data_IF_101880932289
#
_entry.id   IF_101880932289
#
_cell.length_a   1.000
_cell.length_b   1.000
_cell.length_c   1.000
_cell.angle_alpha   90.00
_cell.angle_beta   90.00
_cell.angle_gamma   90.00
#
_symmetry.space_group_name_H-M   'P 1'
#
loop_
_entity.id
_entity.type
_entity.pdbx_description
1 polymer ?
#
# COMPACT_ATOMS: atom_id res chain seq x y z
N UNK A 1 -7.34 -6.43 -6.37
CA UNK A 1 -6.36 -6.34 -5.18
C UNK A 1 -6.86 -4.97 -4.31
N UNK A 2 -7.73 -4.60 -3.22
CA UNK A 2 -7.17 -3.94 -2.47
C UNK A 2 -6.11 -3.36 -1.59
N UNK A 3 -6.21 -2.32 -1.32
CA UNK A 3 -5.32 -2.10 0.57
C UNK A 3 -6.47 -1.70 1.22
N UNK A 4 -5.83 -2.35 2.26
CA UNK A 4 -6.55 -1.40 4.03
C UNK A 4 -5.90 -0.95 5.28
N UNK A 5 -5.87 0.08 5.38
CA UNK A 5 -5.50 0.83 6.57
C UNK A 5 -5.24 0.11 7.43
N UNK A 6 -4.04 0.00 8.24
CA UNK A 6 -3.56 -0.43 8.72
C UNK A 6 -3.62 -0.34 10.51
N UNK A 7 -4.26 1.21 10.35
CA UNK A 7 -4.27 1.73 11.46
C UNK A 7 -5.69 1.75 12.42
N UNK A 8 -5.69 0.90 13.45
CA UNK A 8 -6.88 0.11 13.75
C UNK A 8 -7.98 1.30 14.26
N UNK A 9 -7.80 2.48 14.23
CA UNK A 9 -8.71 3.62 14.04
C UNK A 9 -9.21 4.21 12.89
N UNK A 10 -8.61 3.42 11.97
CA UNK A 10 -9.45 4.28 10.42
C UNK A 10 -10.03 2.70 9.59
N UNK A 11 -9.34 1.77 9.18
CA UNK A 11 -9.60 0.47 8.77
C UNK A 11 -9.62 0.49 7.18
N UNK A 12 -9.86 1.88 6.54
CA UNK A 12 -9.98 2.13 5.53
C UNK A 12 -9.99 1.26 3.94
N UNK A 13 -10.39 1.22 3.31
CA UNK A 13 -10.00 0.30 2.02
C UNK A 13 -10.01 1.12 1.14
N UNK A 14 -8.63 1.13 -0.08
CA UNK A 14 -8.49 1.59 -1.04
C UNK A 14 -8.28 0.53 -1.85
N UNK A 15 -8.51 1.48 -3.19
CA UNK A 15 -7.81 0.86 -4.70
C UNK A 15 -6.71 1.40 -4.72
N UNK A 16 -5.60 0.53 -5.28
CA UNK A 16 -4.38 0.69 -5.60
C UNK A 16 -4.36 1.90 -6.06
N UNK A 17 -5.00 2.51 -7.58
CA UNK A 17 -5.02 3.81 -7.97
C UNK A 17 -5.49 4.95 -7.22
N UNK A 18 -6.00 4.94 -6.11
CA UNK A 18 -6.47 5.76 -5.28
C UNK A 18 -5.73 6.36 -4.24
N UNK A 19 -4.50 5.38 -4.38
CA UNK A 19 -3.41 5.81 -3.39
C UNK A 19 -1.79 6.29 -3.83
N UNK A 20 -0.85 6.57 -3.77
CA UNK A 20 0.33 6.79 -4.39
C UNK A 20 1.17 6.09 -3.31
N UNK A 21 1.90 4.95 -3.84
CA UNK A 21 2.89 4.15 -3.15
C UNK A 21 4.53 5.31 -3.99
N UNK A 22 4.90 5.14 -2.24
CA UNK A 22 6.41 5.75 -2.42
C UNK A 22 7.16 4.68 -1.18
N UNK A 23 8.53 5.27 -1.66
CA UNK A 23 9.46 4.61 -0.93
C UNK A 23 10.06 5.80 0.00
N UNK A 24 10.06 5.47 1.01
CA UNK A 24 10.44 6.43 2.27
C UNK A 24 11.47 5.89 3.15
N UNK A 25 12.27 5.01 2.06
CA UNK A 25 13.47 4.88 3.04
C UNK A 25 13.59 3.39 3.84
N UNK A 26 12.33 2.70 4.37
CA UNK A 26 11.93 2.00 4.84
C UNK A 26 11.03 0.48 3.77
N UNK A 27 11.29 0.73 2.53
CA UNK A 27 10.87 0.16 1.85
C UNK A 27 9.36 0.79 1.12
N UNK A 28 8.26 0.85 0.00
CA UNK A 28 7.25 0.85 -0.38
C UNK A 28 6.27 0.73 0.68
N UNK A 29 5.78 2.28 0.53
CA UNK A 29 4.11 1.98 1.63
C UNK A 29 3.40 3.30 0.43
N UNK A 30 2.45 2.96 1.22
CA UNK A 30 1.60 4.03 1.00
C UNK A 30 0.85 4.76 2.16
N UNK A 31 0.85 6.27 1.93
CA UNK A 31 -0.02 6.74 3.18
C UNK A 31 -1.48 7.03 3.12
N UNK A 32 -2.24 6.68 4.27
CA UNK A 32 -3.57 6.32 4.36
C UNK A 32 -4.04 8.34 4.01
N UNK A 33 -5.16 8.47 2.81
CA UNK A 33 -5.71 9.76 2.79
C UNK A 33 -6.11 10.26 3.60
N UNK A 34 -7.10 9.13 4.40
CA UNK A 34 -7.62 10.02 5.68
C UNK A 34 -7.27 10.71 7.15
N UNK A 35 -5.99 8.91 7.22
CA UNK A 35 -5.45 9.29 8.79
C UNK A 35 -4.15 9.54 8.42
N UNK A 36 -3.44 9.41 7.26
CA UNK A 36 -1.87 9.91 7.00
C UNK A 36 -1.22 8.52 7.35
N UNK A 37 -1.67 7.43 7.76
CA UNK A 37 -0.82 6.18 8.90
C UNK A 37 0.07 5.85 7.57
N UNK A 38 1.00 5.12 7.69
CA UNK A 38 1.98 4.54 6.67
C UNK A 38 1.37 3.19 6.57
N UNK A 39 1.45 2.43 5.57
CA UNK A 39 0.86 1.53 5.18
C UNK A 39 1.62 0.29 4.10
N UNK A 40 2.91 -0.17 4.75
CA UNK A 40 4.10 -0.70 3.81
C UNK A 40 3.01 -1.98 3.00
N UNK A 41 3.61 -2.14 2.26
CA UNK A 41 3.67 -2.87 0.83
C UNK A 41 4.88 -3.40 0.57
N UNK A 42 4.61 -4.36 -0.87
CA UNK A 42 5.58 -5.25 -1.00
C UNK A 42 5.66 -5.13 -2.92
N UNK A 43 6.77 -4.55 -3.27
CA UNK A 43 6.78 -4.90 -4.99
C UNK A 43 7.10 -6.44 -4.95
N UNK A 44 5.68 -6.89 -6.00
CA UNK A 44 6.01 -8.06 -6.68
C UNK A 44 5.91 -7.85 -8.45
N UNK A 45 7.33 -8.46 -8.23
CA UNK A 45 7.31 -8.73 -10.01
C UNK A 45 6.34 -9.39 -11.14
N UNK A 46 5.45 -9.20 -11.92
CA UNK A 46 4.69 -10.08 -12.65
C UNK A 46 5.97 -10.63 -13.59
N UNK A 47 5.41 -11.72 -14.21
CA UNK A 47 5.87 -12.32 -15.19
C UNK A 47 6.38 -11.60 -16.58
N UNK A 48 5.49 -10.71 -17.04
CA UNK A 48 5.53 -9.28 -18.31
C UNK A 48 6.70 -8.79 -17.61
N UNK A 49 7.43 -8.82 -16.69
CA UNK A 49 8.46 -7.58 -16.42
C UNK A 49 7.40 -6.13 -15.36
N UNK A 50 6.17 -6.17 -15.38
CA UNK A 50 5.85 -5.10 -14.77
C UNK A 50 6.46 -5.42 -13.23
N UNK A 51 6.24 -4.00 -12.38
CA UNK A 51 6.27 -3.78 -11.16
C UNK A 51 4.46 -3.73 -10.22
N UNK A 52 4.33 -4.65 -9.75
CA UNK A 52 3.14 -4.64 -8.61
C UNK A 52 3.27 -4.60 -7.50
N UNK A 53 2.49 -3.24 -6.55
CA UNK A 53 2.43 -3.39 -5.14
C UNK A 53 1.79 -4.19 -4.43
N UNK A 54 2.15 -4.59 -3.59
CA UNK A 54 0.66 -5.68 -2.67
C UNK A 54 1.13 -5.78 -1.03
N UNK A 55 0.22 -4.92 -0.81
CA UNK A 55 -0.02 -5.37 0.56
C UNK A 55 0.19 -6.31 1.04
N UNK A 56 1.17 -7.17 2.29
CA UNK A 56 0.65 -8.32 2.93
C UNK A 56 -0.01 -8.06 4.03
N UNK A 57 -1.35 -8.38 3.98
CA UNK A 57 -2.16 -8.59 5.09
C UNK A 57 -1.82 -10.02 5.67
N UNK A 58 -1.25 -9.49 6.93
CA UNK A 58 -0.97 -10.77 8.04
C UNK A 58 -2.50 -11.21 8.66
#
# INVERSE_FOLDING_TARGET
>A
MFYTCQNQSCQTRWDPKDVTVKDEGQGPLFRCPVCNSRNPVVPQRKSDGTIVYKQRTR
#
